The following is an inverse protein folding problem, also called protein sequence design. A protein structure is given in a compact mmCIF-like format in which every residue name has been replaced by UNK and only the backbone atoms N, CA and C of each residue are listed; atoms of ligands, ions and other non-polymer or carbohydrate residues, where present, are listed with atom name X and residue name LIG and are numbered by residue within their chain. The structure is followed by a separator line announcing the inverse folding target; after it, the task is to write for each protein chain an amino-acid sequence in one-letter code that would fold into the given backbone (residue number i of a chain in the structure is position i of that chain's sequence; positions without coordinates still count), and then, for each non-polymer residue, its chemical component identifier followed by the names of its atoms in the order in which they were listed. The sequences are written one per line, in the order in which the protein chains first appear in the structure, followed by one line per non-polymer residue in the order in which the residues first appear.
data_IF_195315852458
#
_entry.id   IF_195315852458
#
_cell.length_a   1.000
_cell.length_b   1.000
_cell.length_c   1.000
_cell.angle_alpha   90.00
_cell.angle_beta   90.00
_cell.angle_gamma   90.00
#
_symmetry.space_group_name_H-M   'P 1'
#
loop_
_entity.id
_entity.type
_entity.pdbx_description
1 polymer ?
#
# COMPACT_ATOMS: atom_id res chain seq x y z
N UNK A 1 -0.49 23.18 3.29
CA UNK A 1 0.46 22.43 4.77
C UNK A 1 -0.92 22.02 5.70
N UNK A 2 -0.52 21.02 6.26
CA UNK A 2 -1.39 20.40 7.51
C UNK A 2 -1.43 21.31 9.06
N UNK A 3 -2.23 22.65 8.68
CA UNK A 3 -2.21 23.55 10.28
C UNK A 3 -3.27 23.05 11.26
N UNK A 4 -2.85 23.08 12.57
CA UNK A 4 -3.43 23.50 13.48
C UNK A 4 -4.64 22.92 13.29
N UNK A 5 -5.64 23.96 13.04
CA UNK A 5 -6.97 24.73 12.98
C UNK A 5 -7.38 23.68 11.44
N UNK A 6 -6.65 22.71 10.41
CA UNK A 6 -6.94 22.39 9.62
C UNK A 6 -7.24 20.34 10.59
N UNK A 7 -6.41 20.47 11.01
CA UNK A 7 -6.56 19.09 12.20
C UNK A 7 -7.24 19.33 12.95
N UNK A 8 -7.62 20.21 13.56
CA UNK A 8 -9.12 20.58 14.35
C UNK A 8 -10.40 20.32 14.20
N UNK A 9 -10.54 21.28 13.12
CA UNK A 9 -11.34 20.65 11.76
C UNK A 9 -11.73 18.99 11.53
N UNK A 10 -10.42 18.17 11.29
CA UNK A 10 -10.41 17.13 10.59
C UNK A 10 -11.22 16.08 11.89
N UNK A 11 -10.41 16.53 13.39
CA UNK A 11 -11.07 15.89 14.35
C UNK A 11 -12.35 16.58 14.66
N UNK A 12 -13.21 17.26 14.60
CA UNK A 12 -14.47 18.17 14.88
C UNK A 12 -15.60 17.38 13.97
N UNK A 13 -15.12 16.82 12.80
CA UNK A 13 -15.94 15.74 11.81
C UNK A 13 -15.50 14.26 12.14
N UNK A 14 -14.80 13.57 13.11
CA UNK A 14 -14.13 12.08 13.25
C UNK A 14 -15.09 11.75 14.39
N UNK A 15 -15.29 10.57 14.50
CA UNK A 15 -15.71 10.17 15.74
C UNK A 15 -14.53 9.37 16.01
N UNK A 16 -12.96 9.08 15.45
CA UNK A 16 -12.10 8.74 15.88
C UNK A 16 -11.15 9.52 16.54
N UNK A 17 -10.54 9.32 17.28
CA UNK A 17 -9.11 10.23 17.60
C UNK A 17 -7.65 10.05 17.15
N UNK A 18 -7.36 10.15 15.68
CA UNK A 18 -6.55 9.43 14.83
C UNK A 18 -5.00 10.50 15.29
N UNK A 19 -4.00 10.10 15.53
CA UNK A 19 -2.34 10.64 16.04
C UNK A 19 -2.03 11.40 14.65
N UNK A 20 -1.35 12.35 14.71
CA UNK A 20 -0.60 13.21 13.66
C UNK A 20 0.61 14.04 14.04
N UNK A 21 1.69 12.76 13.93
CA UNK A 21 2.86 12.84 14.86
C UNK A 21 3.34 14.57 13.88
N UNK A 22 2.85 14.11 12.21
CA UNK A 22 3.45 15.37 11.31
C UNK A 22 3.56 16.73 11.65
N UNK A 23 3.02 17.03 13.29
CA UNK A 23 2.68 18.05 13.99
C UNK A 23 3.86 19.16 14.25
N UNK A 24 4.86 17.89 15.05
CA UNK A 24 6.00 17.97 14.86
C UNK A 24 7.10 18.05 13.96
N UNK A 25 7.09 19.53 14.25
CA UNK A 25 8.41 19.98 12.56
C UNK A 25 9.63 19.48 12.95
N UNK A 26 10.31 18.74 13.84
CA UNK A 26 11.40 18.22 13.81
C UNK A 26 11.17 16.79 13.52
N UNK A 27 10.27 16.12 13.29
CA UNK A 27 10.09 14.52 12.91
C UNK A 27 8.99 14.69 11.24
N UNK A 28 9.05 15.64 10.62
CA UNK A 28 8.44 15.48 9.20
C UNK A 28 9.10 14.96 8.15
N UNK A 29 9.11 13.85 7.74
CA UNK A 29 9.65 13.45 6.45
C UNK A 29 9.11 14.28 5.27
N UNK A 30 10.27 14.67 4.26
CA UNK A 30 9.23 15.49 3.09
C UNK A 30 8.88 13.90 2.21
N UNK A 31 9.58 13.05 2.40
CA UNK A 31 9.28 11.50 1.41
C UNK A 31 7.85 11.38 1.90
N UNK A 32 7.80 10.76 3.30
CA UNK A 32 6.38 11.01 3.82
C UNK A 32 5.22 12.00 3.62
N UNK A 33 5.49 13.31 3.69
CA UNK A 33 4.68 14.25 3.03
C UNK A 33 3.84 14.18 1.62
N UNK A 34 5.39 14.34 1.00
CA UNK A 34 4.50 13.96 -0.82
C UNK A 34 4.38 13.06 -0.83
N UNK A 35 4.22 11.49 -0.27
CA UNK A 35 3.79 10.12 -0.58
C UNK A 35 2.53 10.44 -0.05
N UNK A 36 2.26 10.90 0.94
CA UNK A 36 0.95 11.22 1.56
C UNK A 36 0.04 11.84 1.02
N UNK A 37 0.49 13.37 0.66
CA UNK A 37 -0.37 13.83 -0.82
C UNK A 37 -1.22 12.93 -2.22
N UNK A 38 0.17 12.29 -2.47
CA UNK A 38 0.17 12.02 -4.07
C UNK A 38 -1.29 10.78 -3.37
N UNK A 39 -1.01 9.87 -2.52
CA UNK A 39 -2.45 8.85 -1.91
C UNK A 39 -3.39 9.38 -1.98
N UNK A 40 -3.58 10.89 -0.67
CA UNK A 40 -4.87 11.57 -1.09
C UNK A 40 -5.49 12.18 -2.27
N UNK A 41 -4.81 12.35 -2.92
CA UNK A 41 -4.82 13.00 -4.59
C UNK A 41 -5.23 11.66 -4.84
N UNK A 42 -4.91 10.61 -5.24
CA UNK A 42 -5.51 9.33 -6.12
C UNK A 42 -6.49 9.05 -5.96
N UNK A 43 -7.25 9.03 -4.08
CA UNK A 43 -8.61 8.64 -3.58
C UNK A 43 -9.58 9.88 -3.64
N UNK A 44 -9.04 11.02 -3.97
CA UNK A 44 -10.20 12.04 -4.23
C UNK A 44 -10.09 11.43 -5.90
N UNK A 45 -9.65 11.53 -6.75
CA UNK A 45 -9.64 11.57 -8.06
C UNK A 45 -10.76 10.14 -8.39
N UNK A 46 -10.45 8.84 -7.73
CA UNK A 46 -11.11 7.83 -7.82
C UNK A 46 -12.48 7.63 -6.83
N UNK A 47 -12.81 8.48 -6.10
CA UNK A 47 -13.55 8.75 -5.41
C UNK A 47 -15.23 9.12 -5.69
N UNK A 48 -15.49 9.25 -7.04
CA UNK A 48 -16.67 9.54 -7.62
C UNK A 48 -16.57 7.34 -8.17
N UNK A 49 -16.22 6.93 -8.49
CA UNK A 49 -15.99 5.45 -8.76
C UNK A 49 -16.31 4.49 -7.34
N UNK A 50 -16.17 5.41 -6.39
CA UNK A 50 -16.28 4.21 -5.23
C UNK A 50 -17.17 4.64 -3.88
N UNK A 51 -17.81 3.97 -2.91
CA UNK A 51 -18.81 4.22 -2.09
C UNK A 51 -18.19 5.02 -0.82
N UNK A 52 -16.94 4.62 -0.75
CA UNK A 52 -16.00 5.76 0.46
C UNK A 52 -14.67 5.29 0.23
N UNK A 53 -13.25 5.54 1.25
CA UNK A 53 -12.03 5.42 1.33
C UNK A 53 -11.93 4.60 3.01
N UNK A 54 -10.77 4.76 3.27
CA UNK A 54 -9.67 4.44 4.53
C UNK A 54 -8.60 4.72 4.12
N UNK A 55 -8.65 5.71 4.97
CA UNK A 55 -6.66 6.28 5.37
C UNK A 55 -5.60 5.20 5.87
N UNK A 56 -4.56 5.22 5.49
CA UNK A 56 -4.01 4.66 6.12
C UNK A 56 -4.10 3.96 7.64
N UNK A 57 -3.90 5.17 8.34
CA UNK A 57 -4.84 4.78 10.13
C UNK A 57 -5.62 4.70 10.47
N UNK A 58 -6.65 4.60 9.45
CA UNK A 58 -7.86 3.34 9.72
C UNK A 58 -7.63 2.43 10.26
N UNK A 59 -6.68 1.96 9.04
CA UNK A 59 -5.94 0.44 9.66
C UNK A 59 -5.40 0.35 10.70
N UNK A 60 -5.93 -0.26 11.87
CA UNK A 60 -5.70 -0.55 12.91
C UNK A 60 -4.43 -1.46 12.88
N UNK A 61 -3.52 -1.65 13.62
CA UNK A 61 -2.10 -2.68 13.93
C UNK A 61 -2.49 -3.83 13.75
N UNK A 62 -3.61 -4.68 13.45
CA UNK A 62 -3.57 -5.90 13.47
C UNK A 62 -4.17 -6.44 11.53
N UNK A 63 -3.27 -5.71 11.10
CA UNK A 63 -3.10 -6.95 9.59
C UNK A 63 -1.66 -7.38 9.58
N UNK A 64 -1.89 -8.40 10.82
CA UNK A 64 -0.92 -9.15 10.94
C UNK A 64 -0.15 -10.12 9.39
N UNK A 65 -1.02 -10.02 8.70
CA UNK A 65 -0.24 -11.02 7.15
C UNK A 65 -0.20 -10.57 6.10
N UNK A 66 -1.61 -9.13 6.21
CA UNK A 66 -1.48 -8.56 4.75
C UNK A 66 -0.40 -6.99 5.01
N UNK A 67 -0.35 -6.36 3.37
CA UNK A 67 -0.12 -5.27 3.73
C UNK A 67 -1.24 -4.42 4.19
N UNK A 68 -0.38 -3.58 5.12
CA UNK A 68 -1.11 -2.04 5.49
C UNK A 68 -1.51 -1.18 4.02
N UNK A 69 -1.99 -0.93 3.24
CA UNK A 69 -1.63 0.04 2.36
C UNK A 69 -1.80 1.28 2.61
N UNK A 70 -1.65 2.46 1.42
CA UNK A 70 -1.46 3.55 1.98
C UNK A 70 -2.59 4.35 1.67
N UNK A 71 -3.65 3.68 1.61
CA UNK A 71 -4.90 3.78 1.86
C UNK A 71 -5.95 2.85 1.08
N UNK A 72 -7.27 2.60 1.27
CA UNK A 72 -8.08 1.76 0.37
C UNK A 72 -9.45 2.72 -0.07
N UNK A 73 -9.68 2.06 -1.35
CA UNK A 73 -11.37 2.36 -1.56
C UNK A 73 -11.89 1.51 -1.50
N UNK A 74 -13.51 1.49 -1.02
CA UNK A 74 -14.46 1.02 -0.63
C UNK A 74 -15.59 0.77 -1.85
N UNK A 75 -15.56 -0.23 -2.69
CA UNK A 75 -16.51 -0.27 -3.76
C UNK A 75 -18.03 -0.24 -3.59
N UNK A 76 -19.09 -0.44 -3.81
CA UNK A 76 -20.11 -0.77 -3.92
C UNK A 76 -20.92 -1.75 -2.84
N UNK A 77 -19.92 -2.85 -3.37
CA UNK A 77 -20.26 -4.13 -2.69
C UNK A 77 -19.74 -4.37 -1.28
N UNK A 78 -19.00 -3.22 -0.42
CA UNK A 78 -18.18 -3.06 0.73
C UNK A 78 -17.03 -3.83 0.16
N UNK A 79 -16.76 -3.85 -1.10
CA UNK A 79 -14.86 -4.81 -1.11
C UNK A 79 -14.11 -3.54 -0.78
N UNK A 80 -13.02 -3.76 -0.04
CA UNK A 80 -11.87 -2.86 -0.22
C UNK A 80 -10.87 -2.91 -1.04
N UNK A 81 -10.25 -2.05 -1.84
CA UNK A 81 -9.23 -1.99 -2.41
C UNK A 81 -8.15 -1.15 -1.99
N UNK A 82 -7.10 -1.79 -2.08
CA UNK A 82 -5.57 -1.52 -1.47
C UNK A 82 -5.65 -0.28 -2.59
N UNK A 83 -4.51 0.95 -1.97
CA UNK A 83 -3.89 1.61 -3.00
C UNK A 83 -2.56 1.33 -2.41
N UNK A 84 -1.71 1.57 -3.14
CA UNK A 84 -0.55 1.22 -2.96
C UNK A 84 0.59 2.13 -3.65
N UNK A 85 1.13 3.41 -3.28
CA UNK A 85 1.57 5.12 -4.22
C UNK A 85 3.37 4.29 -4.05
N UNK A 86 4.01 4.26 -5.15
CA UNK A 86 5.53 3.83 -5.03
C UNK A 86 6.23 4.79 -6.20
N UNK A 87 6.89 5.42 -5.16
CA UNK A 87 7.07 7.18 -5.66
C UNK A 87 9.16 6.69 -5.37
N UNK A 88 9.51 5.41 -4.70
CA UNK A 88 10.48 5.31 -5.17
C UNK A 88 10.96 3.73 -5.67
N UNK A 89 11.76 3.04 -6.43
CA UNK A 89 12.08 1.59 -6.56
C UNK A 89 12.07 0.69 -5.06
N UNK A 90 11.60 -0.09 -5.13
CA UNK A 90 11.43 -1.39 -4.10
C UNK A 90 12.28 -2.37 -5.25
N UNK A 91 13.16 -2.80 -4.63
CA UNK A 91 13.77 -4.17 -5.58
C UNK A 91 14.32 -5.30 -4.18
N UNK A 92 14.49 -6.39 -5.27
CA UNK A 92 14.87 -8.12 -4.18
C UNK A 92 13.71 -8.02 -3.34
N UNK A 93 14.53 -8.22 -1.73
CA UNK A 93 13.69 -8.51 -0.86
C UNK A 93 12.48 -7.49 -0.75
N UNK A 94 13.02 -6.10 -1.05
CA UNK A 94 11.23 -5.56 -0.27
C UNK A 94 11.17 -5.53 -1.05
N UNK A 95 10.64 -5.40 -2.61
CA UNK A 95 9.91 -6.01 -3.72
C UNK A 95 8.60 -7.08 -3.53
N UNK A 96 10.01 -8.32 -3.29
CA UNK A 96 9.81 -9.47 -3.26
C UNK A 96 8.37 -9.62 -1.76
N UNK A 97 8.86 -8.86 -0.61
CA UNK A 97 8.20 -9.07 0.41
C UNK A 97 6.77 -8.25 0.12
N UNK A 98 6.89 -7.16 -0.58
CA UNK A 98 5.66 -6.60 -0.63
C UNK A 98 4.90 -7.32 -1.77
N UNK A 99 4.91 -7.67 -2.89
CA UNK A 99 4.30 -8.63 -3.86
C UNK A 99 3.53 -9.42 -2.76
N UNK A 100 4.48 -10.79 -1.65
CA UNK A 100 3.87 -11.55 -1.14
C UNK A 100 2.83 -11.18 0.08
N UNK A 101 2.87 -9.94 0.49
CA UNK A 101 2.07 -9.19 1.47
C UNK A 101 0.67 -8.76 0.40
N UNK A 102 0.86 -8.15 -0.59
CA UNK A 102 -0.27 -7.49 -1.57
C UNK A 102 -1.27 -9.36 -2.06
N UNK A 103 -0.31 -10.20 -2.44
CA UNK A 103 -0.85 -11.56 -2.50
C UNK A 103 -1.57 -12.11 -1.27
N UNK A 104 -1.28 -11.95 -0.64
CA UNK A 104 -1.82 -13.15 1.20
C UNK A 104 -3.32 -11.51 1.10
N UNK A 105 -3.19 -10.45 0.67
CA UNK A 105 -4.49 -9.69 1.74
C UNK A 105 -5.01 -9.90 0.59
N UNK A 106 -5.20 -10.18 -0.69
CA UNK A 106 -6.03 -10.82 -1.62
C UNK A 106 -6.80 -12.02 -1.99
N UNK A 107 -5.39 -13.06 -1.56
CA UNK A 107 -6.11 -14.20 -0.89
C UNK A 107 -6.65 -14.78 0.29
N UNK A 108 -6.59 -14.28 0.75
CA UNK A 108 -7.14 -13.88 2.39
C UNK A 108 -8.36 -13.20 2.61
N UNK A 109 -8.74 -12.88 1.13
CA UNK A 109 -10.18 -11.78 0.73
C UNK A 109 -10.28 -10.55 2.22
N UNK A 110 -9.42 -10.40 2.80
CA UNK A 110 -8.81 -8.70 3.08
C UNK A 110 -8.85 -7.93 2.17
N UNK A 111 -8.52 -7.93 1.28
CA UNK A 111 -8.81 -6.47 0.24
C UNK A 111 -9.62 -7.78 -1.10
N UNK A 112 -10.45 -6.92 -1.88
CA UNK A 112 -11.18 -7.22 -2.96
C UNK A 112 -10.23 -7.10 -3.94
N UNK A 113 -9.09 -6.09 -4.08
CA UNK A 113 -7.59 -6.18 -5.12
C UNK A 113 -7.34 -4.45 -4.58
N UNK A 114 -6.15 -4.70 -5.56
CA UNK A 114 -5.01 -3.45 -5.25
C UNK A 114 -4.95 -2.77 -6.12
N UNK A 115 -4.84 -1.41 -6.47
CA UNK A 115 -4.39 -0.53 -7.66
C UNK A 115 -3.05 -0.06 -6.62
N UNK A 116 -1.77 -0.08 -7.51
CA UNK A 116 -0.50 -0.05 -7.42
C UNK A 116 0.11 1.21 -8.59
N UNK A 117 0.24 2.21 -7.87
CA UNK A 117 0.25 3.33 -8.56
C UNK A 117 1.81 3.39 -9.00
N UNK A 118 2.57 3.56 -9.46
CA UNK A 118 4.32 3.53 -9.87
C UNK A 118 4.52 5.23 -10.66
N UNK A 119 5.56 5.94 -10.03
CA UNK A 119 6.12 7.10 -10.67
C UNK A 119 6.95 6.64 -11.99
N UNK A 120 6.84 5.30 -12.66
CA UNK A 120 7.90 5.30 -13.68
C UNK A 120 7.79 4.10 -14.28
N UNK A 121 7.27 3.81 -15.72
CA UNK A 121 7.00 3.04 -16.63
C UNK A 121 8.00 1.14 -15.85
N UNK A 122 9.31 1.94 -15.82
CA UNK A 122 10.09 0.68 -15.24
C UNK A 122 10.05 0.40 -13.67
N UNK A 123 8.91 0.97 -13.20
CA UNK A 123 8.67 0.36 -11.67
C UNK A 123 7.52 -0.39 -11.93
N UNK A 124 6.66 -0.17 -12.75
CA UNK A 124 5.17 -0.73 -12.98
C UNK A 124 5.95 -2.00 -13.51
N UNK A 125 6.95 -1.83 -14.55
CA UNK A 125 6.80 -3.10 -15.20
C UNK A 125 7.80 -4.05 -14.50
N UNK A 126 8.03 -3.71 -13.15
CA UNK A 126 8.89 -4.71 -12.08
C UNK A 126 7.74 -5.42 -11.32
N UNK A 127 6.97 -4.28 -10.93
CA UNK A 127 5.36 -4.73 -10.42
C UNK A 127 4.55 -5.78 -11.18
N UNK A 128 4.65 -5.74 -12.42
CA UNK A 128 4.01 -6.65 -13.54
C UNK A 128 4.59 -7.91 -13.55
N UNK A 129 5.84 -8.34 -13.39
CA UNK A 129 6.75 -9.10 -13.35
C UNK A 129 6.50 -10.08 -12.10
N UNK A 130 6.48 -9.35 -11.10
CA UNK A 130 6.40 -9.95 -9.89
C UNK A 130 5.13 -10.08 -9.37
N UNK A 131 4.26 -9.74 -9.79
CA UNK A 131 2.65 -10.41 -9.70
C UNK A 131 2.10 -10.93 -10.62
N UNK A 132 2.99 -11.48 -11.78
CA UNK A 132 2.12 -11.87 -12.66
C UNK A 132 1.53 -12.96 -12.20
N UNK A 133 0.86 -13.60 -12.82
CA UNK A 133 0.17 -15.34 -12.73
C UNK A 133 0.99 -16.24 -12.40
N UNK A 134 0.84 -17.03 -11.72
CA UNK A 134 2.28 -18.60 -11.84
C UNK A 134 3.52 -17.90 -11.11
N UNK A 135 3.51 -16.40 -11.06
CA UNK A 135 5.28 -16.02 -10.84
C UNK A 135 5.15 -16.45 -9.73
N UNK A 136 6.58 -16.71 -9.19
CA UNK A 136 7.41 -17.80 -7.79
C UNK A 136 7.90 -16.48 -7.16
N UNK A 137 7.19 -16.04 -5.75
CA UNK A 137 8.45 -14.92 -5.49
C UNK A 137 9.08 -15.67 -4.53
N UNK A 138 9.48 -14.92 -4.46
CA UNK A 138 11.56 -15.26 -3.37
C UNK A 138 10.92 -14.64 -2.45
N UNK A 139 10.75 -16.34 -0.82
CA UNK A 139 10.64 -15.55 0.76
C UNK A 139 11.88 -15.57 1.49
N UNK A 140 11.86 -14.50 2.09
CA UNK A 140 13.35 -14.18 2.60
C UNK A 140 12.89 -14.14 3.91
N UNK A 141 13.90 -15.15 4.74
CA UNK A 141 13.29 -15.03 6.50
C UNK A 141 15.07 -14.19 6.79
N UNK A 142 14.45 -14.14 8.44
CA UNK A 142 15.97 -13.03 8.95
C UNK A 142 16.67 -14.60 9.14
N UNK A 143 17.95 -14.06 9.42
CA UNK A 143 19.14 -15.18 9.63
C UNK A 143 19.08 -15.25 11.16
N UNK A 144 20.11 -15.94 11.60
CA UNK A 144 20.39 -16.30 12.70
C UNK A 144 20.61 -15.08 13.62
N UNK A 145 19.69 -15.35 15.26
CA UNK A 145 19.74 -14.25 16.26
C UNK A 145 20.76 -13.23 16.33
N UNK A 146 20.74 -11.90 16.50
CA UNK A 146 22.23 -11.21 15.96
C UNK A 146 22.14 -10.58 14.85
N UNK A 147 21.43 -11.32 13.67
CA UNK A 147 22.23 -11.02 12.36
C UNK A 147 20.74 -10.02 11.80
N UNK A 148 21.27 -8.82 11.04
CA UNK A 148 20.64 -7.79 10.35
C UNK A 148 20.26 -8.58 9.03
N UNK A 149 21.02 -9.39 8.80
CA UNK A 149 21.07 -10.65 7.18
C UNK A 149 20.20 -11.32 7.07
N UNK A 150 18.70 -11.00 5.87
CA UNK A 150 18.25 -11.86 5.38
C UNK A 150 18.61 -13.08 4.56
N UNK A 151 18.11 -13.95 4.70
CA UNK A 151 18.86 -14.79 3.30
C UNK A 151 17.23 -15.41 2.52
N UNK A 152 17.53 -16.23 1.08
CA UNK A 152 16.45 -16.24 0.44
C UNK A 152 16.07 -17.98 0.67
N UNK A 153 14.79 -17.98 1.25
CA UNK A 153 14.42 -19.33 1.81
C UNK A 153 13.45 -20.04 1.09
N UNK A 154 13.30 -20.46 -0.09
CA UNK A 154 12.66 -20.97 -1.19
C UNK A 154 11.59 -19.96 -1.96
N UNK A 155 10.40 -20.69 -2.06
CA UNK A 155 9.41 -19.53 -2.87
C UNK A 155 7.83 -19.54 -2.43
N UNK A 156 7.36 -18.32 -2.43
CA UNK A 156 6.03 -18.26 -2.49
C UNK A 156 5.57 -19.42 -3.19
N UNK A 157 4.07 -19.74 -3.15
CA UNK A 157 3.23 -20.51 -3.97
C UNK A 157 2.83 -19.77 -4.92
N UNK A 158 2.88 -19.97 -6.13
CA UNK A 158 3.09 -19.61 -7.49
C UNK A 158 1.28 -18.04 -7.40
N UNK A 159 1.74 -17.19 -7.73
CA UNK A 159 0.47 -16.29 -7.70
C UNK A 159 -0.86 -17.05 -8.89
N UNK A 160 -2.17 -16.82 -7.99
CA UNK A 160 -3.01 -17.38 -8.76
C UNK A 160 -3.37 -16.53 -9.60
N UNK A 161 -3.88 -16.69 -10.62
CA UNK A 161 -4.37 -15.79 -12.26
C UNK A 161 -5.33 -15.39 -11.46
N UNK A 162 -6.77 -15.43 -10.96
CA UNK A 162 -7.70 -14.85 -9.84
C UNK A 162 -7.19 -13.46 -9.24
N UNK A 163 -6.24 -13.68 -8.32
CA UNK A 163 -5.14 -12.78 -7.36
C UNK A 163 -4.90 -11.69 -8.24
N UNK A 164 -3.67 -11.97 -9.33
CA UNK A 164 -3.21 -11.08 -10.07
C UNK A 164 -3.86 -10.60 -10.82
N UNK A 165 -5.31 -10.84 -11.57
CA UNK A 165 -6.82 -10.35 -12.42
C UNK A 165 -6.72 -8.98 -11.37
N UNK A 166 -6.70 -9.23 -10.40
CA UNK A 166 -7.23 -8.57 -9.05
C UNK A 166 -6.45 -7.01 -8.63
N UNK A 167 -4.83 -7.22 -9.25
CA UNK A 167 -4.16 -6.27 -9.51
C UNK A 167 -4.05 -5.18 -10.25
N UNK A 168 -4.26 -3.72 -10.10
CA UNK A 168 -3.94 -3.25 -11.23
C UNK A 168 -2.68 -2.00 -11.06
N UNK A 169 -1.86 -2.00 -11.88
CA UNK A 169 -0.64 -1.61 -11.66
C UNK A 169 -0.53 -0.55 -12.96
N UNK A 170 -0.60 0.98 -12.58
CA UNK A 170 -0.63 2.05 -13.48
C UNK A 170 0.58 2.73 -13.23
N UNK A 171 0.97 3.81 -14.13
CA UNK A 171 1.65 5.21 -13.87
C UNK A 171 0.81 6.20 -13.44
N UNK A 172 1.47 6.64 -11.98
CA UNK A 172 0.71 8.08 -11.80
C UNK A 172 1.21 9.31 -13.40
N UNK A 173 0.22 9.69 -13.41
CA UNK A 173 -0.04 10.69 -14.75
C UNK A 173 0.63 12.06 -13.80
N UNK A 174 1.50 12.85 -14.28
CA UNK A 174 2.24 13.97 -13.90
C UNK A 174 1.08 14.85 -14.69
N UNK A 175 0.19 15.54 -13.92
CA UNK A 175 -0.28 16.61 -14.57
C UNK A 175 -0.45 18.23 -13.75
#
# INVERSE_FOLDING_TARGET
MLTADGLDAARAGSSLYLDYPELDSRRISQATVLHNLVAQREVLRRLPEYSGWRSDREFGQNIAEAKRPDGALMDQCGGLWGLEIELSGKWARRLDQMAIRIVAGIAQRTFAGFHVLCASAAMAERYRAVLAPGHQIQRWEPGPAGSSKFFPQGCWEPTPRWVSDSIHIEILKNQ
#
